data_IF_589388634780
#
_entry.id   IF_589388634780
#
_cell.length_a   1.000
_cell.length_b   1.000
_cell.length_c   1.000
_cell.angle_alpha   90.00
_cell.angle_beta   90.00
_cell.angle_gamma   90.00
#
_symmetry.space_group_name_H-M   'P 1'
#
loop_
_entity.id
_entity.type
_entity.pdbx_description
1 polymer ?
#
# COMPACT_ATOMS: atom_id res chain seq x y z
N UNK A 1 12.01 14.21 1.80
CA UNK A 1 10.71 13.59 2.33
C UNK A 1 10.51 12.26 2.62
N UNK A 2 9.83 11.50 3.21
CA UNK A 2 9.77 10.07 3.35
C UNK A 2 8.25 9.48 2.60
N UNK A 3 8.07 10.33 1.79
CA UNK A 3 6.56 9.95 1.08
C UNK A 3 6.72 9.90 -0.64
N UNK A 4 6.62 9.13 -0.96
CA UNK A 4 6.11 8.76 -2.38
C UNK A 4 5.33 8.28 -3.04
N UNK A 5 4.73 8.88 -4.24
CA UNK A 5 3.68 8.22 -4.90
C UNK A 5 3.99 6.43 -5.76
N UNK A 6 3.61 5.37 -4.77
CA UNK A 6 3.63 4.50 -5.42
C UNK A 6 1.99 4.08 -6.35
N UNK A 7 2.26 3.39 -7.77
CA UNK A 7 1.64 3.04 -8.39
C UNK A 7 0.66 1.71 -7.94
N UNK A 8 -0.28 1.09 -8.14
CA UNK A 8 -0.71 0.27 -8.18
C UNK A 8 -1.77 -0.51 -9.33
N UNK A 9 -1.89 -1.34 -10.05
CA UNK A 9 -2.11 -1.90 -11.23
C UNK A 9 -3.36 -2.75 -10.61
N UNK A 10 -4.63 -2.74 -11.36
CA UNK A 10 -5.85 -3.33 -10.72
C UNK A 10 -6.80 -3.06 -11.63
N UNK A 11 -6.75 -4.38 -12.13
CA UNK A 11 -7.89 -4.90 -13.47
C UNK A 11 -7.32 -4.00 -14.60
N UNK A 12 -6.25 -3.88 -14.92
CA UNK A 12 -6.02 -2.64 -15.70
C UNK A 12 -6.02 -1.39 -15.85
N UNK A 13 -6.72 -0.83 -14.78
CA UNK A 13 -6.63 0.52 -14.01
C UNK A 13 -5.11 0.98 -13.14
N UNK A 14 -4.57 1.80 -13.00
CA UNK A 14 -3.35 2.46 -12.04
C UNK A 14 -4.29 3.23 -11.32
N UNK A 15 -3.81 3.01 -9.94
CA UNK A 15 -4.68 3.78 -9.00
C UNK A 15 -3.40 4.03 -8.14
N UNK A 16 -3.28 5.43 -7.99
CA UNK A 16 -1.61 6.14 -7.25
C UNK A 16 -2.16 6.14 -5.68
N UNK A 17 -1.11 6.26 -5.12
CA UNK A 17 -1.33 6.11 -3.29
C UNK A 17 -0.03 7.36 -3.36
N UNK A 18 0.07 7.85 -1.90
CA UNK A 18 0.64 8.73 -1.40
C UNK A 18 1.01 7.97 -0.32
N UNK A 19 2.28 7.23 -0.18
CA UNK A 19 2.75 6.17 0.94
C UNK A 19 3.96 7.15 1.44
N UNK A 20 3.62 6.73 2.77
CA UNK A 20 4.82 6.97 3.73
C UNK A 20 5.63 5.42 4.12
N UNK A 21 6.55 5.53 4.01
CA UNK A 21 7.18 4.13 4.65
C UNK A 21 8.45 4.02 5.28
N UNK A 22 7.70 3.20 6.72
CA UNK A 22 8.79 3.05 7.79
C UNK A 22 9.65 1.41 7.73
N UNK A 23 10.73 1.64 8.37
CA UNK A 23 11.44 0.33 8.61
C UNK A 23 10.62 -0.86 9.42
N UNK A 24 10.65 -1.82 9.13
CA UNK A 24 9.90 -3.22 9.74
C UNK A 24 8.58 -3.28 9.10
N UNK A 25 8.26 -2.76 8.15
CA UNK A 25 6.82 -2.95 7.43
C UNK A 25 6.07 -1.93 7.92
N UNK A 26 6.44 -0.96 8.00
CA UNK A 26 5.17 0.42 8.35
C UNK A 26 4.94 1.21 7.61
N UNK A 27 3.63 1.31 7.15
CA UNK A 27 3.71 2.17 6.18
C UNK A 27 2.01 2.63 6.51
N UNK A 28 2.13 4.11 5.35
CA UNK A 28 0.87 4.67 5.44
C UNK A 28 0.47 4.74 4.22
N UNK A 29 -0.59 4.36 3.94
CA UNK A 29 -0.54 4.39 2.24
C UNK A 29 -2.03 5.25 1.95
N UNK A 30 -2.03 6.47 1.21
CA UNK A 30 -3.43 7.24 1.05
C UNK A 30 -3.87 7.01 -0.48
N UNK A 31 -5.12 6.25 -0.50
CA UNK A 31 -5.70 6.50 -2.25
C UNK A 31 -6.62 6.91 -2.06
N UNK A 32 -6.77 8.80 -2.84
CA UNK A 32 -7.62 9.50 -2.85
C UNK A 32 -8.56 9.22 -3.78
N UNK A 33 -8.36 8.22 -4.76
CA UNK A 33 -9.30 8.39 -5.23
C UNK A 33 -10.70 6.97 -5.14
N UNK A 34 -9.99 6.48 -4.03
CA UNK A 34 -11.14 5.29 -3.39
C UNK A 34 -11.60 5.85 -2.22
N UNK A 35 -11.29 6.95 -1.61
CA UNK A 35 -11.60 7.62 -0.13
C UNK A 35 -11.28 6.86 0.90
N UNK A 36 -9.86 6.05 0.68
CA UNK A 36 -9.32 5.48 1.74
C UNK A 36 -7.77 6.10 1.67
N UNK A 37 -7.65 5.20 3.15
CA UNK A 37 -5.81 5.33 4.23
C UNK A 37 -5.88 4.06 4.55
N UNK A 38 -4.91 3.38 4.22
CA UNK A 38 -4.40 1.99 4.60
C UNK A 38 -3.16 1.76 5.56
N UNK A 39 -3.38 1.74 6.89
CA UNK A 39 -2.14 1.69 7.75
C UNK A 39 -1.71 0.43 7.78
N UNK A 40 -0.51 0.04 8.20
CA UNK A 40 0.18 -1.35 8.21
C UNK A 40 1.28 -0.99 9.50
N UNK A 41 1.26 -1.65 10.45
CA UNK A 41 2.29 -1.61 11.80
C UNK A 41 2.94 -3.26 11.19
N UNK A 42 4.30 -2.87 11.50
CA UNK A 42 5.21 -4.62 11.64
C UNK A 42 6.15 -4.75 12.00
N UNK A 43 7.34 -5.61 12.48
CA UNK A 43 8.54 -5.69 12.78
C UNK A 43 9.64 -6.49 12.67
N UNK A 44 9.29 -6.66 11.00
CA UNK A 44 10.08 -7.50 10.04
C UNK A 44 11.62 -6.14 9.26
N UNK A 45 12.41 -5.74 10.90
CA UNK A 45 13.33 -5.05 10.64
C UNK A 45 14.06 -5.52 9.84
N UNK A 46 14.68 -5.23 9.16
CA UNK A 46 16.22 -5.10 8.06
C UNK A 46 15.92 -6.04 7.24
N UNK A 47 14.44 -6.31 7.20
CA UNK A 47 13.81 -7.70 6.32
C UNK A 47 13.49 -7.47 5.01
N UNK A 48 13.63 -8.45 3.72
CA UNK A 48 12.80 -8.08 2.87
C UNK A 48 10.95 -8.24 3.23
N UNK A 49 10.56 -9.05 3.92
CA UNK A 49 9.56 -8.81 4.50
C UNK A 49 8.97 -7.29 4.88
N UNK A 50 9.26 -6.63 5.13
CA UNK A 50 9.00 -5.40 5.42
C UNK A 50 8.48 -5.03 4.12
N UNK A 51 8.52 -5.19 3.11
CA UNK A 51 6.99 -5.15 1.89
C UNK A 51 5.99 -5.66 1.57
N UNK A 52 5.87 -6.61 2.56
CA UNK A 52 4.38 -8.09 2.75
C UNK A 52 3.34 -6.78 2.60
N UNK A 53 3.48 -5.82 2.98
CA UNK A 53 2.04 -4.58 2.59
C UNK A 53 1.64 -4.63 1.68
N UNK A 54 2.59 -4.48 0.68
CA UNK A 54 2.33 -4.31 -0.77
C UNK A 54 1.60 -5.35 -1.34
N UNK A 55 2.20 -6.34 -1.22
CA UNK A 55 1.40 -7.75 -1.55
C UNK A 55 0.11 -7.55 -0.76
N UNK A 56 -0.27 -7.17 0.09
CA UNK A 56 -2.02 -7.14 0.71
C UNK A 56 -2.58 -6.31 0.08
N UNK A 57 -1.61 -5.24 -0.05
CA UNK A 57 -2.93 -4.61 -0.72
C UNK A 57 -3.27 -4.76 -2.36
N UNK A 58 -2.25 -5.34 -3.18
CA UNK A 58 -1.69 -5.69 -4.68
C UNK A 58 -2.94 -6.43 -4.38
N UNK A 59 -2.60 -7.75 -3.77
CA UNK A 59 -3.44 -8.87 -4.06
C UNK A 59 -5.02 -9.11 -3.60
N UNK A 60 -4.88 -8.31 -2.04
CA UNK A 60 -6.52 -8.65 -1.66
C UNK A 60 -6.99 -7.42 -0.77
N UNK A 61 -6.68 -6.31 -0.39
CA UNK A 61 -7.40 -4.83 -0.09
C UNK A 61 -7.75 -4.48 -1.62
N UNK A 62 -6.71 -3.86 -2.73
CA UNK A 62 -7.72 -3.03 -3.76
C UNK A 62 -8.17 -3.82 -4.59
N UNK A 63 -8.11 -5.33 -5.18
CA UNK A 63 -9.01 -5.80 -5.46
C UNK A 63 -10.92 -5.98 -4.81
N UNK A 64 -10.83 -6.27 -3.70
CA UNK A 64 -11.73 -5.89 -2.89
C UNK A 64 -12.55 -4.66 -2.81
N UNK A 65 -11.89 -4.13 -2.86
CA UNK A 65 -12.59 -2.47 -2.32
C UNK A 65 -12.83 -2.02 -4.06
N UNK A 66 -11.88 -2.31 -4.99
CA UNK A 66 -12.04 -1.79 -6.40
C UNK A 66 -13.12 -2.90 -6.92
N UNK A 67 -14.41 -3.30 -6.50
CA UNK A 67 -15.00 -4.46 -7.17
C UNK A 67 -16.51 -4.40 -6.66
N UNK A 68 -17.33 -2.61 -7.20
CA UNK A 68 -18.78 -2.89 -8.04
C UNK A 68 -18.27 -2.48 -9.34
#
# INVERSE_FOLDING_TARGET
YFWWNIPFNINGKVINSITATGNGGQYIMIFPEMDMVAVFTGGAYNSQEDKLPFAIMDKVFLPTFSGK
#
